data_IF_617321119081
#
_entry.id   IF_617321119081
#
_cell.length_a   1.000
_cell.length_b   1.000
_cell.length_c   1.000
_cell.angle_alpha   90.00
_cell.angle_beta   90.00
_cell.angle_gamma   90.00
#
_symmetry.space_group_name_H-M   'P 1'
#
loop_
_entity.id
_entity.type
_entity.pdbx_description
1 polymer ?
#
# COMPACT_ATOMS: atom_id res chain seq x y z
N UNK A 1 8.26 10.38 -20.98
CA UNK A 1 7.81 11.23 -20.06
C UNK A 1 6.77 10.99 -19.07
N UNK A 2 5.61 9.88 -20.17
CA UNK A 2 4.55 9.32 -19.35
C UNK A 2 4.52 8.25 -18.29
N UNK A 3 6.16 7.23 -18.83
CA UNK A 3 6.82 6.21 -18.29
C UNK A 3 7.74 6.82 -17.02
N UNK A 4 8.42 7.73 -17.03
CA UNK A 4 8.50 8.35 -15.54
C UNK A 4 7.39 8.62 -14.56
N UNK A 5 6.75 8.66 -14.81
CA UNK A 5 4.99 9.18 -14.46
C UNK A 5 4.92 8.03 -13.81
N UNK A 6 4.40 6.93 -14.52
CA UNK A 6 3.76 5.59 -14.15
C UNK A 6 5.03 4.80 -12.95
N UNK A 7 6.19 5.46 -13.51
CA UNK A 7 7.11 4.52 -12.56
C UNK A 7 7.27 5.26 -10.93
N UNK A 8 7.28 6.68 -10.88
CA UNK A 8 6.82 7.08 -9.63
C UNK A 8 5.49 6.62 -8.79
N UNK A 9 4.55 6.75 -9.97
CA UNK A 9 3.09 6.01 -9.15
C UNK A 9 3.37 4.81 -9.05
N UNK A 10 4.02 3.79 -9.49
CA UNK A 10 4.35 2.10 -9.19
C UNK A 10 5.27 2.36 -7.75
N UNK A 11 6.32 3.16 -7.89
CA UNK A 11 7.22 3.39 -6.36
C UNK A 11 6.61 4.07 -5.27
N UNK A 12 5.94 5.08 -5.41
CA UNK A 12 4.88 5.55 -4.57
C UNK A 12 4.01 4.73 -3.72
N UNK A 13 2.67 3.71 -4.74
CA UNK A 13 2.03 3.11 -4.09
C UNK A 13 2.81 1.35 -3.47
N UNK A 14 3.88 1.09 -4.53
CA UNK A 14 4.50 0.47 -3.48
C UNK A 14 5.20 0.35 -1.79
N UNK A 15 5.50 1.91 -1.80
CA UNK A 15 5.92 2.23 -0.40
C UNK A 15 4.84 2.45 0.31
N UNK A 16 3.31 2.93 -0.05
CA UNK A 16 2.18 3.08 0.67
C UNK A 16 1.83 1.55 1.35
N UNK A 17 1.87 0.62 0.07
CA UNK A 17 1.84 -0.99 0.89
C UNK A 17 2.57 -1.53 1.57
N UNK A 18 4.06 -1.13 1.60
CA UNK A 18 5.27 -1.74 2.96
C UNK A 18 4.63 -0.58 3.63
N UNK A 19 4.29 0.21 4.15
CA UNK A 19 4.39 0.92 5.44
C UNK A 19 2.60 0.69 5.98
N UNK A 20 1.77 0.37 5.21
CA UNK A 20 0.80 -0.81 5.54
C UNK A 20 1.08 -1.84 6.39
N UNK A 21 1.93 -2.69 6.17
CA UNK A 21 2.48 -3.83 6.43
C UNK A 21 3.31 -3.60 7.79
N UNK A 22 4.01 -2.55 8.00
CA UNK A 22 4.41 -2.43 9.43
C UNK A 22 3.90 -1.39 10.00
N UNK A 23 2.65 -0.96 9.48
CA UNK A 23 1.63 -0.70 10.97
C UNK A 23 1.03 -1.70 11.37
N UNK A 24 1.08 -2.32 10.58
CA UNK A 24 -0.04 -3.84 10.67
C UNK A 24 0.70 -4.51 11.60
N UNK A 25 1.98 -4.73 11.58
CA UNK A 25 3.31 -5.53 11.87
C UNK A 25 2.63 -5.17 14.03
N UNK A 26 2.51 -3.84 13.94
CA UNK A 26 2.94 -3.18 15.74
C UNK A 26 1.32 -2.74 15.95
N UNK A 27 0.20 -2.76 15.39
CA UNK A 27 -1.24 -2.16 15.83
C UNK A 27 -1.81 -3.37 15.04
N UNK A 28 -3.00 -3.30 16.45
CA UNK A 28 -4.08 -4.76 15.45
C UNK A 28 -5.48 -3.72 15.55
N UNK A 29 -5.56 -2.77 16.09
CA UNK A 29 -6.80 -1.62 16.15
C UNK A 29 -6.87 -0.60 15.15
N UNK A 30 -6.17 -1.01 14.06
CA UNK A 30 -6.54 -0.19 13.05
C UNK A 30 -7.12 -0.50 11.58
N UNK A 31 -7.65 0.13 10.36
CA UNK A 31 -7.29 0.21 9.16
C UNK A 31 -6.81 1.35 8.57
N UNK A 32 -6.49 0.88 7.20
CA UNK A 32 -6.25 2.79 6.70
C UNK A 32 -6.20 1.89 5.24
N UNK A 33 -7.06 3.10 4.47
CA UNK A 33 -6.94 3.61 3.22
C UNK A 33 -5.94 3.70 2.38
N UNK A 34 -5.01 3.56 1.36
CA UNK A 34 -4.08 4.69 0.96
C UNK A 34 -4.43 4.82 -0.46
N UNK A 35 -3.68 6.40 -0.99
CA UNK A 35 -4.28 6.65 -2.08
C UNK A 35 -2.78 7.18 -2.51
N UNK A 36 -2.82 6.55 -3.86
CA UNK A 36 -0.75 7.34 -4.20
C UNK A 36 -0.93 7.78 -5.79
N UNK A 37 0.08 8.65 -5.30
CA UNK A 37 -0.09 9.18 -6.77
C UNK A 37 1.74 9.57 -7.54
N UNK A 38 2.35 10.45 -8.31
CA UNK A 38 3.49 10.23 -8.71
C UNK A 38 4.07 11.38 -7.82
N UNK A 39 3.50 12.37 -6.91
CA UNK A 39 4.07 13.34 -5.98
C UNK A 39 4.03 12.37 -4.43
N UNK A 40 3.24 11.43 -4.31
CA UNK A 40 3.47 10.19 -3.37
C UNK A 40 2.66 9.56 -2.75
N UNK A 41 1.80 9.61 -1.84
CA UNK A 41 1.10 8.85 -0.96
C UNK A 41 0.41 9.51 0.11
N UNK A 42 -0.73 8.84 0.15
CA UNK A 42 -2.08 9.59 1.31
C UNK A 42 -2.52 8.41 2.18
N UNK A 43 -2.77 8.26 3.71
CA UNK A 43 -3.35 7.72 4.18
C UNK A 43 -4.54 7.47 5.11
N UNK A 44 -5.99 7.59 4.85
CA UNK A 44 -6.85 7.70 5.66
C UNK A 44 -6.51 6.67 6.40
N UNK A 45 -6.58 7.16 7.39
CA UNK A 45 -6.41 5.80 8.91
C UNK A 45 -7.70 6.00 10.00
N UNK A 46 -8.56 4.74 10.05
CA UNK A 46 -9.90 4.59 10.50
C UNK A 46 -8.84 3.90 11.86
N UNK A 47 -8.86 4.31 13.53
CA UNK A 47 -8.06 4.08 14.58
C UNK A 47 -7.22 5.11 14.99
N UNK A 48 -6.45 4.86 16.17
CA UNK A 48 -5.89 5.83 16.87
C UNK A 48 -4.32 5.12 16.47
N UNK A 49 -3.88 5.96 15.65
CA UNK A 49 -2.09 5.94 15.14
C UNK A 49 -1.75 7.14 15.71
N UNK A 50 -0.38 7.12 16.15
CA UNK A 50 0.40 8.65 16.27
C UNK A 50 1.47 8.88 14.79
N UNK A 51 1.33 10.31 14.83
CA UNK A 51 2.15 10.72 13.57
C UNK A 51 4.05 10.37 13.37
N UNK A 52 4.21 9.81 14.59
CA UNK A 52 5.29 9.02 15.07
C UNK A 52 5.23 7.34 14.48
N UNK A 53 4.30 6.96 14.91
CA UNK A 53 4.23 5.68 14.23
C UNK A 53 4.32 5.53 13.11
N UNK A 54 3.48 6.34 12.20
CA UNK A 54 3.48 6.26 10.61
C UNK A 54 4.89 6.56 10.50
N UNK A 55 5.20 7.70 11.14
CA UNK A 55 7.01 8.12 10.42
C UNK A 55 7.77 7.07 10.51
N UNK A 56 7.82 6.41 11.55
CA UNK A 56 8.83 5.11 11.68
C UNK A 56 8.43 3.95 11.15
N UNK A 57 7.39 3.66 10.42
CA UNK A 57 6.17 2.60 9.68
C UNK A 57 7.02 3.27 8.00
N UNK A 58 7.25 4.27 7.53
CA UNK A 58 7.26 4.80 6.39
C UNK A 58 8.97 4.29 5.84
N UNK A 59 9.63 5.36 7.45
CA UNK A 59 11.18 5.05 7.35
C UNK A 59 11.64 3.84 7.04
N UNK A 60 11.04 2.78 7.83
CA UNK A 60 11.36 1.34 7.79
C UNK A 60 11.01 0.61 6.64
N UNK A 61 9.82 0.52 6.17
CA UNK A 61 9.44 0.26 4.95
C UNK A 61 10.15 0.75 3.77
N UNK A 62 10.88 2.19 3.29
CA UNK A 62 11.12 2.57 2.57
C UNK A 62 12.94 1.51 2.81
N UNK A 63 13.35 1.56 3.73
CA UNK A 63 14.54 1.18 4.08
C UNK A 63 14.04 -0.68 3.56
N UNK A 64 13.71 -1.34 4.61
CA UNK A 64 13.55 -2.69 4.07
C UNK A 64 13.19 -2.71 2.51
N UNK A 65 12.24 -1.48 1.38
CA UNK A 65 11.84 -2.34 0.05
C UNK A 65 13.46 -1.62 -0.86
N UNK A 66 14.34 -0.85 -0.26
CA UNK A 66 15.96 -0.61 -0.28
C UNK A 66 16.20 -1.91 -0.24
N UNK A 67 16.58 -2.55 0.56
CA UNK A 67 17.02 -3.74 0.81
C UNK A 67 16.88 -5.16 -0.02
N UNK A 68 15.37 -4.46 -0.77
CA UNK A 68 15.09 -5.98 -1.59
C UNK A 68 14.04 -6.42 -1.17
N UNK A 69 13.60 -6.61 -0.21
CA UNK A 69 11.90 -7.08 0.48
C UNK A 69 11.20 -6.18 -0.60
N UNK A 70 10.68 -6.66 -1.24
CA UNK A 70 9.61 -6.33 -2.67
C UNK A 70 8.58 -6.67 -2.25
N UNK A 71 8.43 -7.88 -1.97
CA UNK A 71 7.37 -8.54 -1.49
C UNK A 71 6.51 -7.35 -0.44
N UNK A 72 7.14 -6.55 0.15
CA UNK A 72 5.83 -5.39 1.27
C UNK A 72 5.69 -4.20 0.10
N UNK A 73 5.92 -4.47 -1.23
CA UNK A 73 5.07 -3.49 -2.35
C UNK A 73 3.75 -4.05 -2.66
N UNK A 74 3.82 -4.79 -1.65
CA UNK A 74 2.02 -5.69 -2.33
C UNK A 74 1.36 -6.34 -1.31
N UNK A 75 0.38 -5.69 -1.35
CA UNK A 75 -0.90 -5.72 0.24
C UNK A 75 -2.12 -6.75 -0.43
N UNK A 76 -2.16 -7.49 0.47
CA UNK A 76 -3.65 -8.44 -0.13
C UNK A 76 -5.11 -7.93 -0.01
N UNK A 77 -4.80 -6.92 0.37
CA UNK A 77 -6.31 -5.91 0.13
C UNK A 77 -6.03 -5.13 -0.45
N UNK A 78 -5.41 -4.94 -1.42
CA UNK A 78 -4.77 -3.63 -2.66
C UNK A 78 -6.10 -3.69 -2.88
N UNK A 79 -6.62 -2.55 -3.69
CA UNK A 79 -8.00 -1.88 -4.59
C UNK A 79 -7.73 -2.96 -5.68
N UNK A 80 -6.47 -2.80 -6.26
CA UNK A 80 -6.61 -3.20 -7.83
C UNK A 80 -6.86 -4.95 -7.36
N UNK A 81 -5.89 -5.58 -6.37
CA UNK A 81 -6.21 -7.16 -6.38
C UNK A 81 -7.58 -7.31 -5.74
N UNK A 82 -8.50 -6.68 -5.24
CA UNK A 82 -9.86 -6.55 -4.40
C UNK A 82 -10.92 -6.63 -6.06
N UNK A 83 -10.76 -5.60 -6.83
CA UNK A 83 -11.30 -5.39 -7.99
C UNK A 83 -11.17 -6.70 -9.01
N UNK A 84 -9.94 -6.72 -9.12
CA UNK A 84 -9.53 -7.54 -9.96
C UNK A 84 -10.22 -8.80 -9.88
N UNK A 85 -10.29 -9.55 -8.44
CA UNK A 85 -10.92 -10.95 -7.86
C UNK A 85 -12.65 -10.48 -7.85
N UNK A 86 -13.21 -9.42 -7.41
CA UNK A 86 -14.55 -8.93 -7.50
C UNK A 86 -14.95 -9.69 -9.47
N UNK A 87 -14.48 -9.01 -10.33
CA UNK A 87 -14.96 -8.90 -11.73
C UNK A 87 -14.57 -10.64 -12.56
N UNK A 88 -13.25 -11.06 -11.91
CA UNK A 88 -13.09 -12.30 -12.31
C UNK A 88 -13.90 -13.37 -11.51
N UNK A 89 -14.50 -13.74 -10.46
CA UNK A 89 -15.58 -13.87 -9.91
C UNK A 89 -16.76 -13.57 -10.39
N UNK A 90 -17.79 -12.40 -10.16
CA UNK A 90 -18.64 -12.63 -11.42
C UNK A 90 -18.63 -12.54 -12.77
N UNK A 91 -17.60 -13.35 -13.24
CA UNK A 91 -17.73 -13.62 -14.80
C UNK A 91 -17.88 -14.66 -14.54
N UNK A 92 -16.82 -15.62 -14.00
CA UNK A 92 -17.21 -16.63 -13.65
C UNK A 92 -18.59 -17.27 -12.97
N UNK A 93 -19.25 -16.85 -12.17
CA UNK A 93 -20.23 -16.70 -11.85
C UNK A 93 -21.43 -16.71 -13.16
N UNK A 94 -21.56 -15.79 -14.17
CA UNK A 94 -22.34 -15.54 -14.83
C UNK A 94 -21.92 -17.07 -16.13
N UNK A 95 -20.88 -18.01 -15.95
CA UNK A 95 -20.84 -18.78 -17.13
C UNK A 95 -21.76 -20.03 -16.55
#
# INVERSE_FOLDING_TARGET
>A
MIDQLISRVRRNHGLEHATIHMLSEKHTQFSAQGNSDHRGFNLNVYGSLSEEDVTAAVQEAYRRLKAGQHHLAVHPNCGTVLLTTATLATLAAQA
#
